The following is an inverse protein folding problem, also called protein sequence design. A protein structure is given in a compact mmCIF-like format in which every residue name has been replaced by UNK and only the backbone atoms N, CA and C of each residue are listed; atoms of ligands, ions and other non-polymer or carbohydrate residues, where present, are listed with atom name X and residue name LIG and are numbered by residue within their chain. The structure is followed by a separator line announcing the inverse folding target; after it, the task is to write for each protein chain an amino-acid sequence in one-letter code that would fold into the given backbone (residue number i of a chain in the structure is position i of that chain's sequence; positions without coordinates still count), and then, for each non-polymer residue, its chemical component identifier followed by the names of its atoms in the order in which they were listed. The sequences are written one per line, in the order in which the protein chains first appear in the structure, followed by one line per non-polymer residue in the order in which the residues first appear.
data_IF_365236140356
#
_entry.id   IF_365236140356
#
_cell.length_a   1.000
_cell.length_b   1.000
_cell.length_c   1.000
_cell.angle_alpha   90.00
_cell.angle_beta   90.00
_cell.angle_gamma   90.00
#
_symmetry.space_group_name_H-M   'P 1'
#
loop_
_entity.id
_entity.type
_entity.pdbx_description
1 polymer ?
#
# COMPACT_ATOMS: atom_id res chain seq x y z
N UNK A 1 -28.19 1.41 -16.75
CA UNK A 1 -27.24 1.74 -15.73
C UNK A 1 -26.02 2.68 -16.30
N UNK A 2 -26.05 3.89 -15.49
CA UNK A 2 -24.91 4.43 -15.98
C UNK A 2 -23.83 4.03 -14.57
N UNK A 3 -23.31 3.38 -14.96
CA UNK A 3 -21.90 3.08 -13.92
C UNK A 3 -21.70 5.23 -13.60
N UNK A 4 -22.17 5.46 -12.68
CA UNK A 4 -21.81 6.26 -12.02
C UNK A 4 -20.15 6.71 -12.46
N UNK A 5 -19.76 7.66 -13.04
CA UNK A 5 -18.90 8.49 -13.47
C UNK A 5 -17.73 9.05 -12.30
N UNK A 6 -18.60 9.02 -11.55
CA UNK A 6 -17.98 9.53 -9.73
C UNK A 6 -16.91 7.94 -9.23
N UNK A 7 -16.49 7.21 -10.01
CA UNK A 7 -15.11 6.68 -9.37
C UNK A 7 -14.46 7.84 -8.41
N UNK A 8 -14.54 8.01 -8.08
CA UNK A 8 -14.08 9.09 -6.56
C UNK A 8 -12.51 8.26 -6.80
N UNK A 9 -11.18 9.07 -7.01
CA UNK A 9 -10.09 8.64 -7.38
C UNK A 9 -9.81 7.80 -5.74
N UNK A 10 -8.79 6.32 -6.09
CA UNK A 10 -8.86 5.73 -4.57
C UNK A 10 -7.75 6.37 -3.98
N UNK A 11 -7.89 6.73 -2.88
CA UNK A 11 -6.98 7.84 -2.11
C UNK A 11 -5.91 7.33 -1.91
N UNK A 12 -4.91 7.74 -2.92
CA UNK A 12 -3.42 7.13 -3.01
C UNK A 12 -2.61 7.47 -1.33
N UNK A 13 -2.67 8.33 -0.61
CA UNK A 13 -2.44 8.27 0.43
C UNK A 13 -2.22 7.30 1.76
N UNK A 14 -4.00 6.60 1.13
CA UNK A 14 -4.18 5.45 2.15
C UNK A 14 -3.36 3.85 2.09
N UNK A 15 -2.85 4.13 0.28
CA UNK A 15 -1.81 2.85 -0.02
C UNK A 15 -0.31 3.25 0.31
N UNK A 16 -0.10 4.30 0.52
CA UNK A 16 1.15 4.24 1.48
C UNK A 16 0.88 4.19 3.11
N UNK A 17 0.36 4.53 3.86
CA UNK A 17 -0.44 4.03 5.19
C UNK A 17 -0.38 2.56 5.26
N UNK A 18 -0.86 2.01 4.33
CA UNK A 18 -1.61 0.04 4.37
C UNK A 18 0.22 -0.41 3.94
N UNK A 19 1.10 0.75 3.47
CA UNK A 19 2.75 -0.16 2.67
C UNK A 19 3.32 0.25 3.64
N UNK A 20 3.01 0.87 4.80
CA UNK A 20 4.21 1.08 6.02
C UNK A 20 3.38 0.28 7.26
N UNK A 21 2.18 -0.37 6.73
CA UNK A 21 1.94 -1.30 8.01
C UNK A 21 2.00 -2.82 7.81
N UNK A 22 2.00 -2.65 6.53
CA UNK A 22 2.59 -4.41 5.68
C UNK A 22 4.13 -4.45 5.83
N UNK A 23 5.23 -3.44 6.21
CA UNK A 23 6.30 -3.19 6.01
C UNK A 23 6.87 -3.24 7.86
N UNK A 24 5.62 -2.96 8.45
CA UNK A 24 5.87 -3.11 9.87
C UNK A 24 5.57 -4.70 10.06
N UNK A 25 4.78 -5.05 9.80
CA UNK A 25 4.08 -6.51 10.14
C UNK A 25 5.27 -7.45 9.38
N UNK A 26 5.93 -7.20 8.56
CA UNK A 26 6.56 -8.09 8.15
C UNK A 26 8.05 -7.92 8.83
N UNK A 27 8.02 -7.01 9.20
CA UNK A 27 9.44 -6.85 10.43
C UNK A 27 9.21 -7.73 11.59
N UNK A 28 7.95 -7.78 11.55
CA UNK A 28 7.85 -8.75 13.20
C UNK A 28 8.07 -10.20 12.77
N UNK A 29 7.39 -10.64 11.34
CA UNK A 29 7.60 -11.77 10.78
C UNK A 29 9.05 -12.45 10.48
N UNK A 30 9.94 -11.45 10.29
CA UNK A 30 11.61 -11.68 10.32
C UNK A 30 11.84 -12.81 11.39
N UNK A 31 11.10 -12.83 12.61
CA UNK A 31 11.38 -13.87 13.41
C UNK A 31 10.72 -15.54 13.14
N UNK A 32 10.04 -15.00 12.46
CA UNK A 32 9.17 -16.68 11.98
C UNK A 32 10.08 -16.79 10.52
N UNK A 33 10.53 -16.21 9.84
CA UNK A 33 11.13 -16.93 8.66
C UNK A 33 11.00 -15.85 7.52
N UNK A 34 12.34 -16.13 6.28
CA UNK A 34 12.39 -15.02 5.39
C UNK A 34 11.47 -14.94 4.77
N UNK A 35 10.67 -16.19 4.14
CA UNK A 35 9.52 -16.16 3.28
C UNK A 35 8.47 -15.44 3.99
N UNK A 36 7.70 -15.58 4.57
CA UNK A 36 6.78 -14.61 5.14
C UNK A 36 6.84 -13.09 5.62
N UNK A 37 8.48 -12.72 5.63
CA UNK A 37 9.33 -11.65 6.36
C UNK A 37 9.18 -10.89 4.38
N UNK A 38 9.82 -11.39 2.94
CA UNK A 38 10.11 -10.84 1.73
C UNK A 38 8.50 -10.91 1.45
N UNK A 39 7.81 -11.58 1.63
CA UNK A 39 6.66 -11.41 1.09
C UNK A 39 5.41 -10.16 1.70
N UNK A 40 5.51 -10.23 2.65
CA UNK A 40 4.66 -8.91 3.49
C UNK A 40 5.66 -7.55 3.22
N UNK A 41 7.04 -7.78 3.25
CA UNK A 41 7.60 -6.64 3.44
C UNK A 41 7.74 -5.58 1.55
N UNK A 42 7.57 -6.74 0.62
CA UNK A 42 7.95 -6.50 -0.68
C UNK A 42 6.37 -6.26 -0.99
N UNK A 43 5.29 -6.73 -0.45
CA UNK A 43 3.62 -6.64 -0.63
C UNK A 43 3.87 -4.68 -0.33
N UNK A 44 4.32 -4.53 1.04
CA UNK A 44 4.01 -3.19 1.67
C UNK A 44 5.20 -1.83 1.10
N UNK A 45 6.13 -2.09 0.09
CA UNK A 45 6.62 -1.44 -0.64
C UNK A 45 6.34 -1.23 -2.32
N UNK A 46 5.31 -2.42 -2.61
CA UNK A 46 4.25 -2.76 -3.83
C UNK A 46 3.27 -1.33 -3.44
N UNK A 47 2.44 -1.28 -2.41
CA UNK A 47 1.46 -0.30 -2.10
C UNK A 47 1.96 0.93 -1.49
N UNK A 48 3.21 1.05 -1.12
CA UNK A 48 4.00 2.34 -0.82
C UNK A 48 3.93 3.03 -2.14
N UNK A 49 4.81 2.07 -2.93
CA UNK A 49 5.31 2.75 -4.73
C UNK A 49 3.75 3.37 -5.21
N UNK A 50 2.67 2.73 -5.20
CA UNK A 50 1.98 2.99 -6.07
C UNK A 50 1.14 4.34 -5.25
N UNK A 51 1.04 3.98 -4.28
CA UNK A 51 0.58 5.70 -3.40
C UNK A 51 1.53 6.60 -3.18
N UNK A 52 3.19 6.56 -3.67
CA UNK A 52 4.17 7.59 -3.85
C UNK A 52 3.76 8.09 -5.45
N UNK A 53 3.88 7.01 -6.60
CA UNK A 53 3.69 6.83 -8.04
C UNK A 53 2.66 7.97 -7.99
N UNK A 54 1.17 8.24 -7.67
CA UNK A 54 0.32 8.84 -7.58
C UNK A 54 0.17 10.03 -6.38
N UNK A 55 1.41 10.46 -6.16
CA UNK A 55 1.49 11.65 -5.21
C UNK A 55 0.62 13.34 -5.50
N UNK A 56 0.45 13.16 -6.38
CA UNK A 56 -0.24 14.12 -7.28
C UNK A 56 -1.42 14.20 -7.21
N UNK A 57 -1.95 12.78 -7.26
CA UNK A 57 -3.73 12.99 -6.63
C UNK A 57 -3.92 12.75 -5.82
N UNK A 58 -2.83 12.84 -4.29
CA UNK A 58 -3.51 13.10 -3.20
C UNK A 58 -4.36 14.31 -2.50
N UNK A 59 -5.10 13.71 -2.14
CA UNK A 59 -6.30 14.53 -1.87
C UNK A 59 -5.70 16.11 -0.79
N UNK A 60 -5.95 16.99 -1.70
CA UNK A 60 -5.28 18.39 -1.38
C UNK A 60 -6.16 19.02 -0.28
#
# INVERSE_FOLDING_TARGET
MELDKKTREPKYQMFVIVGMCFIGAGSVFSTIGIIPFIGLVGMGLCFMAIGIANRSKWAK
#
